data_IF_592671020335
#
_entry.id   IF_592671020335
#
_cell.length_a   1.000
_cell.length_b   1.000
_cell.length_c   1.000
_cell.angle_alpha   90.00
_cell.angle_beta   90.00
_cell.angle_gamma   90.00
#
_symmetry.space_group_name_H-M   'P 1'
#
loop_
_entity.id
_entity.type
_entity.pdbx_description
1 polymer ?
#
# COMPACT_ATOMS: atom_id res chain seq x y z
N UNK A 1 -17.16 -33.22 11.34
CA UNK A 1 -18.88 -33.51 11.00
C UNK A 1 -19.48 -32.52 9.87
N UNK A 2 -19.24 -31.13 10.38
CA UNK A 2 -19.03 -30.10 9.89
C UNK A 2 -18.48 -29.79 8.13
N UNK A 3 -17.82 -30.57 7.61
CA UNK A 3 -16.54 -30.50 6.40
C UNK A 3 -17.56 -30.58 5.43
N UNK A 4 -18.39 -31.99 5.11
CA UNK A 4 -19.68 -32.44 4.57
C UNK A 4 -20.56 -31.79 3.82
N UNK A 5 -21.18 -31.02 5.27
CA UNK A 5 -22.13 -30.50 5.16
C UNK A 5 -22.00 -28.93 4.46
N UNK A 6 -20.83 -28.37 4.74
CA UNK A 6 -20.04 -27.39 4.23
C UNK A 6 -19.67 -27.43 2.78
N UNK A 7 -19.18 -28.51 2.60
CA UNK A 7 -18.17 -28.88 1.02
C UNK A 7 -19.87 -28.78 -0.05
N UNK A 8 -20.94 -29.53 0.42
CA UNK A 8 -22.37 -29.51 -0.35
C UNK A 8 -23.11 -28.53 0.12
N UNK A 9 -22.99 -27.20 0.82
CA UNK A 9 -23.15 -26.17 1.09
C UNK A 9 -22.48 -25.21 -0.17
N UNK A 10 -21.49 -25.08 -0.11
CA UNK A 10 -20.71 -24.75 -1.60
C UNK A 10 -20.83 -25.34 -2.70
N UNK A 11 -21.59 -25.94 -2.97
CA UNK A 11 -20.98 -27.01 -4.29
C UNK A 11 -22.63 -26.42 -4.84
N UNK A 12 -23.60 -26.02 -3.81
CA UNK A 12 -25.12 -25.86 -4.16
C UNK A 12 -25.58 -24.62 -4.45
N UNK A 13 -24.39 -23.14 -3.38
CA UNK A 13 -24.76 -22.13 -3.50
C UNK A 13 -23.55 -21.01 -4.04
N UNK A 14 -22.23 -21.83 -4.93
CA UNK A 14 -21.41 -21.44 -4.87
C UNK A 14 -20.77 -20.35 -4.17
N UNK A 15 -19.29 -20.27 -4.26
CA UNK A 15 -18.55 -19.01 -3.31
C UNK A 15 -17.62 -18.56 -4.73
N UNK A 16 -18.15 -16.68 -4.72
CA UNK A 16 -16.78 -16.17 -5.93
C UNK A 16 -16.71 -15.13 -5.15
N UNK A 17 -15.39 -14.69 -5.41
CA UNK A 17 -14.14 -12.97 -5.25
C UNK A 17 -14.61 -12.66 -6.75
N UNK A 18 -15.13 -11.28 -6.38
CA UNK A 18 -15.15 -10.84 -7.74
C UNK A 18 -14.27 -9.42 -7.57
N UNK A 19 -14.26 -8.99 -8.44
CA UNK A 19 -13.47 -7.45 -9.26
C UNK A 19 -14.36 -6.72 -8.14
N UNK A 20 -15.72 -6.73 -7.88
CA UNK A 20 -16.34 -5.56 -7.10
C UNK A 20 -15.93 -5.65 -5.84
N UNK A 21 -15.46 -7.19 -5.09
CA UNK A 21 -15.12 -7.13 -3.61
C UNK A 21 -13.98 -6.17 -3.32
N UNK A 22 -13.23 -5.33 -4.63
CA UNK A 22 -12.04 -4.47 -4.53
C UNK A 22 -12.08 -3.06 -4.46
N UNK A 23 -13.68 -3.22 -5.16
CA UNK A 23 -13.83 -1.40 -5.43
C UNK A 23 -14.00 -0.58 -4.34
N UNK A 24 -13.75 0.58 -4.25
CA UNK A 24 -13.72 1.50 -3.17
C UNK A 24 -15.02 2.78 -3.16
N UNK A 25 -15.48 3.12 -2.25
CA UNK A 25 -16.36 4.10 -1.76
C UNK A 25 -15.74 5.22 -2.90
N UNK A 26 -16.25 6.17 -3.49
CA UNK A 26 -15.76 7.49 -3.85
C UNK A 26 -15.37 8.69 -2.86
N UNK A 27 -16.42 8.29 -1.89
CA UNK A 27 -16.34 9.34 -0.95
C UNK A 27 -14.96 9.32 -0.20
N UNK A 28 -15.09 7.98 0.23
CA UNK A 28 -14.05 7.71 1.09
C UNK A 28 -12.49 7.44 0.52
N UNK A 29 -12.46 7.12 -0.88
CA UNK A 29 -11.52 7.17 -1.90
C UNK A 29 -11.08 8.87 -1.78
N UNK A 30 -12.18 9.44 -2.04
CA UNK A 30 -11.62 11.15 -1.82
C UNK A 30 -10.87 11.70 -0.83
N UNK A 31 -11.68 11.13 0.44
CA UNK A 31 -11.12 11.49 1.70
C UNK A 31 -9.77 11.12 1.91
N UNK A 32 -9.58 9.64 1.65
CA UNK A 32 -8.01 8.71 1.39
C UNK A 32 -6.96 9.84 0.40
N UNK A 33 -7.78 10.75 -0.78
CA UNK A 33 -6.14 11.47 -0.89
C UNK A 33 -6.00 12.71 -0.61
N UNK A 34 -7.09 13.14 -0.04
CA UNK A 34 -7.48 14.51 1.00
C UNK A 34 -5.62 14.15 1.72
N UNK A 35 -6.17 12.90 2.67
CA UNK A 35 -4.75 12.39 3.55
C UNK A 35 -3.49 12.41 3.18
N UNK A 36 -3.07 11.71 1.97
CA UNK A 36 -2.13 11.50 1.44
C UNK A 36 -1.93 13.07 0.49
N UNK A 37 -2.37 13.70 0.42
CA UNK A 37 -1.88 15.12 0.13
C UNK A 37 -1.44 15.76 1.29
N UNK A 38 -1.80 15.24 2.38
CA UNK A 38 -0.61 15.68 3.50
C UNK A 38 0.70 15.50 3.60
N UNK A 39 0.58 14.14 2.82
CA UNK A 39 2.00 13.62 3.04
C UNK A 39 3.12 14.91 2.21
N UNK A 40 2.81 15.62 1.23
CA UNK A 40 3.86 16.43 0.57
C UNK A 40 4.17 17.27 1.42
N UNK A 41 3.35 17.87 2.23
CA UNK A 41 3.86 19.07 3.24
C UNK A 41 4.57 18.34 4.39
N UNK A 42 4.27 17.49 4.63
CA UNK A 42 4.86 16.67 6.13
C UNK A 42 6.30 16.57 5.39
N UNK A 43 6.83 16.13 3.90
CA UNK A 43 7.44 15.49 3.36
C UNK A 43 8.82 16.99 3.48
N UNK A 44 8.29 17.62 3.09
CA UNK A 44 8.86 19.48 2.65
C UNK A 44 9.35 19.66 4.55
N UNK A 45 8.30 19.32 5.49
CA UNK A 45 8.88 19.92 7.33
C UNK A 45 9.85 18.72 7.43
N UNK A 46 9.79 17.86 6.88
CA UNK A 46 10.64 16.68 7.42
C UNK A 46 12.53 17.18 6.88
N UNK A 47 12.23 17.61 5.22
CA UNK A 47 13.27 17.93 4.73
C UNK A 47 13.93 19.30 5.80
N UNK A 48 12.85 20.14 6.29
CA UNK A 48 13.42 21.55 6.71
C UNK A 48 13.82 20.91 7.98
N UNK A 49 13.24 20.16 8.44
CA UNK A 49 13.96 19.58 9.89
C UNK A 49 15.11 19.44 9.92
N UNK A 50 15.37 18.47 8.61
CA UNK A 50 16.92 17.62 8.55
C UNK A 50 18.23 18.80 8.11
N UNK A 51 17.66 20.08 7.49
CA UNK A 51 18.67 20.40 6.95
C UNK A 51 18.99 21.86 8.31
N UNK A 52 18.28 22.41 8.92
CA UNK A 52 18.55 23.28 10.23
C UNK A 52 17.74 24.76 9.42
N UNK A 53 16.78 24.27 7.82
CA UNK A 53 16.28 25.78 7.39
C UNK A 53 15.58 26.21 7.68
N UNK A 54 14.93 27.87 7.99
CA UNK A 54 13.89 27.90 7.94
C UNK A 54 13.21 29.01 6.78
N UNK A 55 13.65 28.95 5.96
CA UNK A 55 13.14 29.52 4.63
C UNK A 55 13.20 29.25 3.19
N UNK A 56 12.27 29.65 2.47
CA UNK A 56 11.92 28.13 1.56
C UNK A 56 12.39 28.83 -0.20
N UNK A 57 13.30 27.91 -0.77
CA UNK A 57 12.86 27.56 -2.08
C UNK A 57 13.34 26.13 -2.60
N UNK A 58 12.87 25.84 -3.27
CA UNK A 58 12.42 24.06 -3.57
C UNK A 58 14.21 23.82 -3.91
N UNK A 59 14.29 24.68 -5.35
CA UNK A 59 15.87 24.41 -5.47
C UNK A 59 16.81 24.58 -4.97
N UNK A 60 17.37 25.18 -3.79
CA UNK A 60 18.23 25.45 -2.64
C UNK A 60 17.99 24.18 -1.67
N UNK A 61 16.87 23.94 -1.46
CA UNK A 61 16.53 22.60 -0.45
C UNK A 61 17.22 21.57 -0.40
N UNK A 62 17.23 21.12 -1.91
CA UNK A 62 17.85 19.88 -2.39
C UNK A 62 19.06 19.88 -2.72
N UNK A 63 19.45 20.88 -2.78
CA UNK A 63 21.68 21.26 -2.77
C UNK A 63 21.75 21.11 -1.12
N UNK A 64 20.86 21.44 -0.04
CA UNK A 64 21.20 21.64 1.28
C UNK A 64 21.18 20.45 1.57
N UNK A 65 20.00 19.05 1.11
CA UNK A 65 19.83 17.85 1.23
C UNK A 65 21.17 17.02 1.24
N UNK A 66 21.82 17.49 -0.32
CA UNK A 66 22.87 16.63 -0.62
C UNK A 66 24.03 17.02 -0.22
N UNK A 67 24.50 18.40 0.21
CA UNK A 67 25.33 18.91 1.11
C UNK A 67 25.38 18.35 2.83
N UNK A 68 24.19 17.96 3.41
CA UNK A 68 24.64 17.79 4.64
C UNK A 68 24.64 16.09 4.35
N UNK A 69 24.16 15.14 3.42
CA UNK A 69 24.40 13.79 2.97
C UNK A 69 25.44 13.69 2.88
N UNK A 70 26.20 14.41 1.90
CA UNK A 70 27.76 14.29 1.62
C UNK A 70 28.49 14.42 2.74
N UNK A 71 28.29 15.02 3.72
CA UNK A 71 29.23 15.07 4.82
C UNK A 71 29.49 13.81 5.85
N UNK A 72 28.62 13.51 5.90
CA UNK A 72 28.41 11.84 5.96
C UNK A 72 27.15 10.45 5.71
N UNK A 73 27.32 10.34 4.45
CA UNK A 73 26.40 9.52 3.43
C UNK A 73 25.56 8.58 4.23
N UNK A 74 26.74 7.61 5.04
CA UNK A 74 25.58 6.02 5.46
C UNK A 74 24.87 6.94 6.82
N UNK A 75 25.27 7.12 7.91
CA UNK A 75 24.64 8.00 8.57
C UNK A 75 23.49 8.62 8.83
N UNK A 76 23.98 10.21 7.61
CA UNK A 76 22.47 10.97 7.11
C UNK A 76 21.23 10.64 6.16
N UNK A 77 21.93 9.76 5.58
CA UNK A 77 20.86 8.89 4.90
C UNK A 77 19.83 8.29 5.51
N UNK A 78 20.46 6.84 6.53
CA UNK A 78 19.72 6.46 6.97
C UNK A 78 18.70 7.44 8.08
N UNK A 79 19.19 8.79 8.87
CA UNK A 79 18.92 9.45 9.81
C UNK A 79 17.43 10.34 8.89
N UNK A 80 17.77 10.75 7.69
CA UNK A 80 16.76 11.16 7.00
C UNK A 80 15.85 10.07 6.21
N UNK A 81 15.74 8.78 6.47
CA UNK A 81 14.97 7.73 5.96
C UNK A 81 14.17 7.43 7.28
N UNK A 82 14.44 7.44 8.37
CA UNK A 82 13.47 7.44 9.58
C UNK A 82 13.31 8.45 9.69
N UNK A 83 13.36 9.53 9.18
CA UNK A 83 12.51 10.70 9.65
C UNK A 83 11.25 10.75 8.96
N UNK A 84 11.46 10.52 7.53
CA UNK A 84 10.61 9.97 6.41
C UNK A 84 9.32 8.95 6.88
N UNK A 85 9.83 7.68 7.27
CA UNK A 85 9.37 6.84 6.81
C UNK A 85 8.32 7.12 8.20
N UNK A 86 8.93 7.73 10.14
CA UNK A 86 8.42 7.81 10.92
C UNK A 86 6.84 8.59 10.24
N UNK A 87 7.24 9.96 9.69
CA UNK A 87 5.91 10.73 9.27
C UNK A 87 4.92 10.07 8.48
N UNK A 88 5.57 9.23 7.26
CA UNK A 88 4.83 8.78 6.34
C UNK A 88 4.26 7.64 6.72
N UNK A 89 4.30 6.98 7.75
CA UNK A 89 3.92 5.63 8.48
C UNK A 89 2.47 6.26 9.23
N UNK A 90 2.42 7.62 9.99
CA UNK A 90 1.25 8.36 10.42
C UNK A 90 0.27 8.34 9.08
N UNK A 91 0.58 9.10 8.21
CA UNK A 91 -0.06 9.25 7.20
C UNK A 91 -0.75 7.69 6.45
N UNK A 92 -0.02 6.84 6.09
CA UNK A 92 -0.41 5.73 5.67
C UNK A 92 -1.20 4.97 6.42
N UNK A 93 -1.12 5.38 8.27
CA UNK A 93 -2.29 4.30 9.10
C UNK A 93 -3.82 5.41 9.04
N UNK A 94 -3.11 6.64 8.80
CA UNK A 94 -4.68 7.45 8.76
C UNK A 94 -5.36 6.83 7.21
N UNK A 95 -4.89 7.19 6.35
CA UNK A 95 -5.38 6.59 5.46
C UNK A 95 -6.54 5.51 5.19
N UNK A 96 -5.68 4.66 5.65
CA UNK A 96 -6.03 3.57 5.89
C UNK A 96 -7.25 2.78 7.10
N UNK A 97 -6.87 4.11 8.01
CA UNK A 97 -8.30 3.26 8.85
C UNK A 97 -9.11 4.93 8.76
N UNK A 98 -8.95 5.93 7.58
CA UNK A 98 -9.87 6.38 6.87
C UNK A 98 -10.82 5.54 6.24
N UNK A 99 -10.07 4.36 5.36
CA UNK A 99 -10.70 4.02 4.27
C UNK A 99 -11.11 2.07 4.79
N UNK A 100 -10.46 1.48 5.87
CA UNK A 100 -11.34 0.05 6.10
C UNK A 100 -11.48 0.69 7.92
N UNK A 101 -12.93 -0.82 7.70
CA UNK A 101 -13.50 -1.81 7.16
C UNK A 101 -14.00 -1.27 6.20
N UNK A 102 -14.85 0.04 5.92
CA UNK A 102 -15.82 0.44 5.72
C UNK A 102 -16.27 1.39 4.09
N UNK A 103 -14.77 1.74 3.21
CA UNK A 103 -14.76 1.96 2.34
C UNK A 103 -14.65 1.43 1.47
N UNK A 104 -15.06 -0.49 1.38
CA UNK A 104 -15.58 -1.05 0.64
C UNK A 104 -16.57 -1.11 -0.43
N UNK A 105 -17.10 -0.80 -1.27
CA UNK A 105 -18.50 -0.35 -1.71
C UNK A 105 -19.31 -1.35 -1.36
N UNK A 106 -18.56 -3.23 -1.41
CA UNK A 106 -19.72 -4.07 -0.49
C UNK A 106 -18.85 -4.21 0.40
N UNK A 107 -20.18 -4.29 1.41
CA UNK A 107 -18.75 -4.36 3.15
C UNK A 107 -19.45 -5.99 3.11
N UNK A 108 -19.18 -6.13 4.65
CA UNK A 108 -18.89 -7.12 4.85
C UNK A 108 -20.72 -7.36 5.64
N UNK A 109 -21.30 -8.73 5.63
CA UNK A 109 -20.61 -10.09 4.83
C UNK A 109 -20.60 -10.59 3.34
N UNK A 110 -21.05 -9.55 2.68
CA UNK A 110 -21.52 -9.59 1.10
C UNK A 110 -20.62 -9.81 0.80
N UNK A 111 -19.33 -8.86 0.92
CA UNK A 111 -17.79 -8.96 0.92
C UNK A 111 -17.34 -10.53 0.67
N UNK A 112 -16.97 -11.20 -0.23
CA UNK A 112 -16.22 -12.20 0.11
C UNK A 112 -14.82 -12.16 0.45
N UNK A 113 -13.78 -11.39 0.04
CA UNK A 113 -12.96 -10.94 0.39
C UNK A 113 -12.71 -11.29 1.93
N UNK A 114 -13.23 -9.58 2.11
CA UNK A 114 -13.76 -9.59 3.67
C UNK A 114 -14.00 -11.01 4.53
N UNK A 115 -14.78 -11.30 4.16
CA UNK A 115 -15.30 -12.71 4.82
C UNK A 115 -14.12 -13.66 4.69
N UNK A 116 -13.55 -13.96 3.52
CA UNK A 116 -12.50 -14.86 3.48
C UNK A 116 -11.15 -14.49 4.74
N UNK A 117 -10.77 -13.24 4.60
CA UNK A 117 -9.95 -12.62 5.77
C UNK A 117 -10.38 -13.00 6.86
N UNK A 118 -11.69 -12.06 7.52
CA UNK A 118 -12.46 -12.20 8.65
C UNK A 118 -12.59 -14.04 9.41
N UNK A 119 -13.11 -14.59 8.76
CA UNK A 119 -12.86 -16.16 9.31
C UNK A 119 -11.66 -16.76 9.22
N UNK A 120 -10.83 -15.91 8.78
CA UNK A 120 -9.01 -16.91 8.49
C UNK A 120 -9.57 -17.94 7.38
N UNK A 121 -9.96 -18.17 6.32
CA UNK A 121 -10.27 -19.04 5.65
C UNK A 121 -9.69 -19.05 4.24
N UNK A 122 -8.84 -17.70 3.93
CA UNK A 122 -7.90 -17.58 3.15
C UNK A 122 -7.55 -15.74 3.32
N UNK A 123 -6.13 -15.93 4.09
CA UNK A 123 -5.29 -14.63 3.37
C UNK A 123 -5.66 -13.43 4.57
N UNK A 124 -5.81 -13.15 5.74
CA UNK A 124 -5.60 -12.07 6.87
C UNK A 124 -4.49 -10.91 6.20
N UNK A 125 -2.93 -11.51 6.06
CA UNK A 125 -1.95 -10.15 5.63
C UNK A 125 -2.17 -10.41 3.86
N UNK A 126 -2.34 -11.49 3.08
CA UNK A 126 -1.72 -10.83 1.82
C UNK A 126 -2.41 -10.17 1.04
N UNK A 127 -3.63 -10.31 1.13
CA UNK A 127 -4.57 -9.81 0.31
C UNK A 127 -4.62 -7.40 1.09
N UNK A 128 -4.46 -7.41 2.17
CA UNK A 128 -4.56 -6.21 2.60
C UNK A 128 -3.47 -5.82 1.89
N UNK A 129 -2.07 -6.87 2.25
CA UNK A 129 -0.83 -5.99 1.40
C UNK A 129 -0.81 -5.66 0.09
N UNK A 130 -1.48 -6.56 -0.96
CA UNK A 130 -1.59 -6.59 -2.35
C UNK A 130 -2.82 -4.89 -2.52
N UNK A 131 -3.61 -5.04 -1.56
CA UNK A 131 -4.42 -4.04 -2.03
C UNK A 131 -3.43 -2.61 -1.47
N UNK A 132 -2.78 -2.54 -0.25
CA UNK A 132 -2.04 -1.29 0.16
C UNK A 132 -1.06 -1.77 -0.46
N UNK A 133 -0.32 -2.14 -2.02
CA UNK A 133 0.49 -1.92 -2.43
C UNK A 133 0.00 -1.47 -3.70
N UNK A 134 -1.12 -1.90 -4.08
CA UNK A 134 -2.13 -1.16 -5.29
C UNK A 134 -2.17 0.47 -4.91
N UNK A 135 -2.97 0.85 -3.80
CA UNK A 135 -3.04 2.11 -2.56
C UNK A 135 -1.86 2.74 -3.03
N UNK A 136 -0.64 2.23 -2.71
CA UNK A 136 0.75 3.22 -2.38
C UNK A 136 1.41 3.34 -3.65
N UNK A 137 1.14 2.68 -4.73
CA UNK A 137 1.73 2.94 -5.82
C UNK A 137 3.19 2.20 -5.87
N UNK A 138 3.26 1.16 -5.16
CA UNK A 138 4.69 0.32 -5.11
C UNK A 138 4.70 -0.41 -6.29
N UNK A 139 6.11 -0.12 -6.80
CA UNK A 139 6.51 -1.31 -8.28
C UNK A 139 7.18 -2.62 -7.39
N UNK A 140 7.26 -3.92 -7.97
CA UNK A 140 7.32 -5.07 -7.57
C UNK A 140 8.05 -5.30 -6.25
N UNK A 141 9.51 -4.95 -6.44
CA UNK A 141 10.55 -4.69 -5.82
C UNK A 141 10.15 -4.04 -4.58
N UNK A 142 9.54 -2.70 -4.47
CA UNK A 142 8.65 -2.59 -3.06
C UNK A 142 7.52 -2.80 -2.70
N UNK A 143 6.72 -3.85 -3.14
CA UNK A 143 6.01 -4.64 -2.35
C UNK A 143 6.64 -5.92 -2.45
N UNK A 144 7.41 -6.39 -2.68
CA UNK A 144 8.62 -7.59 -2.05
C UNK A 144 9.15 -7.40 -0.98
N UNK A 145 9.71 -6.29 -0.88
CA UNK A 145 10.60 -5.77 -0.02
C UNK A 145 9.46 -5.28 1.80
N UNK A 146 8.41 -4.44 1.19
CA UNK A 146 7.29 -4.28 2.25
C UNK A 146 6.74 -5.65 2.69
N UNK A 147 6.47 -6.58 2.40
CA UNK A 147 6.03 -7.96 2.60
C UNK A 147 6.87 -8.72 3.07
N UNK A 148 8.64 -8.46 2.85
CA UNK A 148 9.37 -9.48 3.64
C UNK A 148 9.41 -8.79 4.95
N UNK A 149 9.87 -7.65 5.28
CA UNK A 149 10.06 -6.31 6.24
C UNK A 149 8.75 -6.56 7.23
N UNK A 150 7.28 -6.29 6.87
CA UNK A 150 6.76 -6.09 7.86
C UNK A 150 5.48 -6.83 7.75
N UNK A 151 5.68 -8.19 6.81
CA UNK A 151 4.71 -9.13 7.35
C UNK A 151 5.27 -10.46 7.73
N UNK A 152 6.73 -10.98 7.28
CA UNK A 152 7.34 -11.67 7.06
C UNK A 152 6.97 -12.60 6.10
N UNK A 153 6.56 -12.28 4.94
CA UNK A 153 6.47 -13.02 4.30
C UNK A 153 7.78 -13.30 3.58
N UNK A 154 7.96 -14.33 2.96
CA UNK A 154 9.29 -14.93 1.96
C UNK A 154 8.56 -14.45 0.52
N UNK A 155 10.10 -13.45 0.14
CA UNK A 155 10.01 -12.88 -1.34
C UNK A 155 9.71 -13.42 -2.32
N UNK A 156 10.32 -15.11 -2.19
CA UNK A 156 10.02 -16.13 -2.96
C UNK A 156 8.21 -16.24 -3.80
N UNK A 157 7.44 -16.63 -2.25
CA UNK A 157 6.45 -15.98 -2.38
C UNK A 157 5.19 -15.11 -2.70
N UNK A 158 6.08 -14.22 -2.50
CA UNK A 158 5.31 -12.58 -3.13
C UNK A 158 5.62 -12.57 -4.44
N UNK A 159 6.79 -13.09 -4.96
CA UNK A 159 7.44 -13.13 -6.36
C UNK A 159 6.36 -14.13 -7.15
N UNK A 160 5.95 -15.39 -6.37
CA UNK A 160 5.13 -16.04 -7.41
C UNK A 160 4.16 -15.91 -7.36
N UNK A 161 3.10 -14.99 -5.98
CA UNK A 161 1.93 -14.66 -6.47
C UNK A 161 1.69 -13.25 -7.67
N UNK A 162 2.43 -12.35 -7.24
CA UNK A 162 2.85 -11.67 -8.44
C UNK A 162 3.23 -11.79 -9.81
N UNK A 163 3.36 -12.69 -10.10
CA UNK A 163 3.69 -13.31 -12.11
C UNK A 163 2.73 -13.72 -11.78
N UNK A 164 1.36 -14.84 -11.24
CA UNK A 164 0.30 -15.11 -11.19
C UNK A 164 -0.78 -14.13 -11.39
N UNK A 165 -1.00 -13.19 -10.82
CA UNK A 165 -1.56 -11.83 -10.92
C UNK A 165 -1.98 -11.31 -12.33
N UNK A 166 0.10 -10.80 -12.65
CA UNK A 166 0.53 -10.15 -13.86
C UNK A 166 0.12 -11.24 -15.14
N UNK A 167 -0.28 -12.66 -14.90
CA UNK A 167 -0.56 -13.63 -16.00
C UNK A 167 -2.16 -13.38 -16.29
N UNK A 168 -2.66 -13.66 -14.80
CA UNK A 168 -4.42 -12.98 -14.98
C UNK A 168 -4.81 -11.98 -15.58
N UNK A 169 -3.94 -10.83 -14.79
CA UNK A 169 -4.83 -9.46 -15.03
C UNK A 169 -3.74 -8.19 -15.73
N UNK A 170 -3.42 -9.25 -16.99
CA UNK A 170 -2.52 -7.85 -18.10
C UNK A 170 -2.65 -6.48 -18.61
N UNK A 171 -4.33 -6.24 -18.75
CA UNK A 171 -4.50 -5.02 -18.99
C UNK A 171 -4.26 -4.14 -17.76
N UNK A 172 -4.93 -4.55 -16.61
CA UNK A 172 -4.50 -3.80 -15.18
C UNK A 172 -3.25 -3.33 -15.27
N UNK A 173 -2.10 -4.68 -15.47
CA UNK A 173 -0.77 -4.28 -15.08
C UNK A 173 -0.35 -3.40 -15.37
N UNK A 174 -0.40 -3.60 -17.20
CA UNK A 174 -0.47 -2.61 -18.38
C UNK A 174 -0.79 -1.27 -18.17
N UNK A 175 -1.30 -0.83 -17.46
CA UNK A 175 -1.98 0.85 -16.81
C UNK A 175 -1.25 0.97 -16.01
N UNK A 176 -1.40 0.30 -14.83
CA UNK A 176 -0.98 0.12 -13.35
C UNK A 176 0.73 0.59 -13.69
N UNK A 177 1.77 -0.06 -14.79
CA UNK A 177 2.68 -0.23 -14.33
C UNK A 177 3.07 1.48 -15.26
N UNK A 178 2.19 2.05 -16.36
CA UNK A 178 1.91 2.83 -17.01
C UNK A 178 2.55 4.22 -16.25
N UNK A 179 1.21 4.39 -15.01
CA UNK A 179 0.60 5.21 -13.95
C UNK A 179 2.06 5.65 -13.16
N UNK A 180 2.98 4.06 -12.78
CA UNK A 180 4.15 3.99 -11.82
C UNK A 180 5.40 4.42 -12.26
N UNK A 181 5.18 4.78 -13.70
CA UNK A 181 6.61 5.18 -14.73
C UNK A 181 6.42 6.68 -14.60
N UNK A 182 7.58 7.40 -14.16
CA UNK A 182 7.59 8.61 -13.55
C UNK A 182 7.58 9.06 -15.40
N UNK A 183 6.83 10.03 -14.87
CA UNK A 183 6.67 11.26 -16.17
C UNK A 183 8.16 11.78 -16.35
N UNK A 184 8.55 11.93 -17.36
CA UNK A 184 9.83 12.09 -17.61
C UNK A 184 9.61 13.80 -18.20
#
# INVERSE_FOLDING_TARGET
>A
MFSRLFTIFLQIHGFMCEVDDLLISEDLDLRRKDILETGEKESEQVHLQFTNNNSVGSTDLQKEIEKVIRTNVEPETARLDRMMSSKMNVITSEANNALFPTGLVKSFPANCLSLMTVTGAKGGLVQHLIERCLILRMNRDDCVQALAQHACIQPLVTLAVWKGLLKENKGFFHSYLHEISPRH
#
